data_IF_889149605380
#
_entry.id   IF_889149605380
#
_cell.length_a   1.000
_cell.length_b   1.000
_cell.length_c   1.000
_cell.angle_alpha   90.00
_cell.angle_beta   90.00
_cell.angle_gamma   90.00
#
_symmetry.space_group_name_H-M   'P 1'
#
loop_
_entity.id
_entity.type
_entity.pdbx_description
1 polymer ?
#
# COMPACT_ATOMS: atom_id res chain seq x y z
N UNK A 1 -15.13 -13.31 29.47
CA UNK A 1 -14.28 -13.09 28.56
C UNK A 1 -12.67 -12.37 28.99
N UNK A 2 -11.82 -13.10 29.09
CA UNK A 2 -10.63 -12.35 29.59
C UNK A 2 -10.14 -11.13 28.27
N UNK A 3 -9.97 -10.03 28.62
CA UNK A 3 -9.12 -8.96 28.01
C UNK A 3 -7.93 -9.42 26.64
N UNK A 4 -7.59 -10.79 26.46
CA UNK A 4 -6.62 -10.97 26.05
C UNK A 4 -7.08 -11.55 24.83
N UNK A 5 -7.93 -12.07 24.53
CA UNK A 5 -8.49 -12.36 23.16
C UNK A 5 -9.26 -11.81 22.41
N UNK A 6 -8.84 -10.01 22.71
CA UNK A 6 -9.33 -9.29 22.15
C UNK A 6 -8.26 -8.54 21.61
N UNK A 7 -7.30 -8.31 22.38
CA UNK A 7 -5.92 -7.75 22.21
C UNK A 7 -4.86 -8.32 21.17
N UNK A 8 -4.82 -9.46 21.16
CA UNK A 8 -4.63 -10.53 20.34
C UNK A 8 -4.79 -10.04 18.99
N UNK A 9 -5.65 -10.26 18.45
CA UNK A 9 -6.44 -9.88 17.38
C UNK A 9 -6.42 -8.83 16.54
N UNK A 10 -6.67 -7.88 17.56
CA UNK A 10 -6.60 -6.92 17.22
C UNK A 10 -5.08 -5.96 17.21
N UNK A 11 -3.93 -6.54 17.47
CA UNK A 11 -2.90 -6.00 17.72
C UNK A 11 -2.23 -6.82 16.32
N UNK A 12 -2.42 -7.99 15.95
CA UNK A 12 -2.65 -8.54 14.85
C UNK A 12 -2.72 -7.98 13.13
N UNK A 13 -4.35 -7.64 13.21
CA UNK A 13 -5.12 -7.21 12.46
C UNK A 13 -4.42 -5.39 12.20
N UNK A 14 -3.90 -4.83 12.87
CA UNK A 14 -3.31 -3.71 12.94
C UNK A 14 -1.76 -4.13 12.25
N UNK A 15 -1.34 -4.70 12.82
CA UNK A 15 0.05 -5.13 12.26
C UNK A 15 -0.08 -5.80 10.58
N UNK A 16 -1.11 -5.81 9.85
CA UNK A 16 -1.39 -6.49 9.03
C UNK A 16 -1.47 -5.27 7.79
N UNK A 17 -2.52 -4.22 8.88
CA UNK A 17 -2.92 -3.28 7.88
C UNK A 17 -1.75 -2.12 7.57
N UNK A 18 -0.43 -2.22 8.62
CA UNK A 18 0.54 -1.29 8.58
C UNK A 18 1.58 -1.98 6.93
N UNK A 19 1.34 -3.42 7.57
CA UNK A 19 2.11 -3.72 6.30
C UNK A 19 1.76 -3.73 4.52
N UNK A 20 0.32 -3.88 4.49
CA UNK A 20 -0.11 -3.68 3.17
C UNK A 20 -0.20 -1.70 2.75
N UNK A 21 -0.42 -1.20 4.13
CA UNK A 21 -0.05 0.11 4.06
C UNK A 21 1.19 0.75 2.92
N UNK A 22 2.58 -0.14 3.12
CA UNK A 22 3.43 0.26 2.57
C UNK A 22 3.90 -0.02 1.64
N UNK A 23 4.24 0.73 0.69
CA UNK A 23 4.87 0.10 -1.34
C UNK A 23 5.99 0.56 -1.33
N UNK A 24 6.67 0.12 -2.03
CA UNK A 24 8.21 0.58 -2.47
C UNK A 24 8.08 0.71 -4.18
N UNK A 25 8.67 1.38 -4.32
CA UNK A 25 9.08 2.22 -6.24
C UNK A 25 10.39 2.14 -6.85
N UNK A 26 10.91 1.61 -7.42
CA UNK A 26 12.16 1.20 -7.79
C UNK A 26 12.35 2.68 -8.98
N UNK A 27 13.43 2.97 -8.95
CA UNK A 27 14.09 3.74 -9.94
C UNK A 27 13.76 3.43 -11.38
N UNK A 28 13.86 1.93 -11.96
CA UNK A 28 13.15 1.97 -13.07
C UNK A 28 11.63 1.93 -13.62
N UNK A 29 10.77 2.05 -11.47
CA UNK A 29 9.53 1.48 -12.13
C UNK A 29 8.42 2.91 -12.19
N UNK A 30 7.66 2.94 -12.76
CA UNK A 30 6.33 3.94 -12.50
C UNK A 30 5.66 3.48 -11.37
N UNK A 31 4.50 3.77 -10.66
CA UNK A 31 3.38 3.57 -9.95
C UNK A 31 2.28 4.76 -10.20
N UNK A 32 1.50 4.07 -10.05
CA UNK A 32 0.11 4.27 -10.52
C UNK A 32 -0.80 4.10 -9.26
N UNK A 33 -1.23 4.78 -8.81
CA UNK A 33 -1.95 4.99 -7.34
C UNK A 33 -3.71 5.11 -7.94
N UNK A 34 -4.25 3.79 -7.70
CA UNK A 34 -5.44 3.93 -8.02
C UNK A 34 -6.69 3.83 -6.39
N UNK A 35 -7.58 5.15 -6.59
CA UNK A 35 -8.94 5.00 -5.85
C UNK A 35 -10.02 4.39 -6.32
N UNK A 36 -10.52 3.04 -5.61
CA UNK A 36 -11.65 2.64 -5.70
C UNK A 36 -11.99 2.72 -8.19
N UNK A 37 -10.78 2.65 -8.50
CA UNK A 37 -10.89 2.71 -9.65
C UNK A 37 -10.39 3.90 -10.84
N UNK A 38 -10.45 5.01 -10.06
CA UNK A 38 -9.86 6.57 -10.02
C UNK A 38 -8.68 6.50 -10.79
N UNK A 39 -7.39 6.82 -11.40
CA UNK A 39 -6.06 7.54 -11.56
C UNK A 39 -6.17 8.57 -10.32
N UNK A 40 -5.67 8.72 -9.11
CA UNK A 40 -5.53 10.05 -8.47
C UNK A 40 -4.08 10.37 -8.33
N UNK A 41 -2.92 9.67 -8.20
CA UNK A 41 -1.79 10.13 -7.84
C UNK A 41 -0.76 9.15 -9.28
N UNK A 42 0.19 9.66 -10.32
CA UNK A 42 0.79 8.96 -11.15
C UNK A 42 1.97 9.28 -11.08
N UNK A 43 2.88 10.69 -10.21
CA UNK A 43 4.19 11.32 -10.28
C UNK A 43 4.90 10.55 -8.86
N UNK A 44 5.07 9.13 -8.84
CA UNK A 44 5.58 8.42 -7.72
C UNK A 44 6.81 8.29 -8.27
N UNK A 45 7.94 9.23 -7.24
CA UNK A 45 9.41 9.23 -6.84
C UNK A 45 9.92 7.79 -6.85
N UNK A 46 10.85 7.76 -7.28
CA UNK A 46 12.13 6.22 -6.49
C UNK A 46 11.44 6.14 -4.75
N UNK A 47 11.27 5.10 -4.02
CA UNK A 47 11.39 4.52 -2.48
C UNK A 47 10.19 4.29 -2.44
N UNK A 48 10.58 4.76 -0.94
CA UNK A 48 9.09 4.42 0.11
C UNK A 48 7.99 4.75 -0.36
N UNK A 49 6.97 4.63 -0.14
CA UNK A 49 5.63 5.53 -0.18
C UNK A 49 4.52 4.38 0.87
N UNK A 50 3.67 5.25 0.99
CA UNK A 50 2.11 4.70 2.12
C UNK A 50 0.96 5.24 1.23
N UNK A 51 0.53 3.91 1.07
CA UNK A 51 -1.47 4.14 0.65
C UNK A 51 -2.49 3.44 2.07
N UNK A 52 -3.39 4.17 1.89
CA UNK A 52 -4.37 3.55 2.53
C UNK A 52 -4.86 2.35 2.10
N UNK A 53 -4.61 1.32 2.67
CA UNK A 53 -4.81 -0.50 2.41
C UNK A 53 -6.45 -0.10 1.84
N UNK A 54 -6.89 -1.18 1.40
CA UNK A 54 -8.36 -1.78 1.03
C UNK A 54 -9.01 -0.99 -0.37
N UNK A 55 -8.83 0.32 -0.01
CA UNK A 55 -8.98 1.45 -0.84
C UNK A 55 -8.05 1.88 -2.02
N UNK A 56 -7.41 1.91 -1.93
CA UNK A 56 -6.04 2.00 -3.10
C UNK A 56 -5.61 1.08 -3.16
N UNK A 57 -5.44 0.96 -4.51
CA UNK A 57 -4.48 -0.25 -5.50
C UNK A 57 -3.27 0.65 -5.97
N UNK A 58 -1.92 0.02 -5.93
CA UNK A 58 -1.01 0.67 -6.88
C UNK A 58 -0.37 -0.21 -7.69
N UNK A 59 -0.61 0.33 -8.93
CA UNK A 59 0.29 -0.85 -10.07
C UNK A 59 1.03 -0.06 -10.33
N UNK A 60 2.40 -0.96 -10.05
CA UNK A 60 3.94 -0.57 -10.87
C UNK A 60 4.11 -1.00 -12.32
N UNK A 61 4.53 -0.34 -13.15
CA UNK A 61 4.89 -0.42 -14.51
C UNK A 61 6.59 -0.36 -14.43
N UNK A 62 7.24 -1.22 -15.27
CA UNK A 62 8.47 -0.97 -15.82
C UNK A 62 8.73 0.17 -16.78
N UNK A 63 9.36 1.31 -16.45
CA UNK A 63 10.39 2.53 -17.40
C UNK A 63 10.24 2.14 -18.70
N UNK A 64 11.13 1.21 -18.67
CA UNK A 64 11.76 0.58 -19.87
C UNK A 64 11.17 -0.24 -20.87
N UNK A 65 9.53 -0.31 -20.56
CA UNK A 65 9.14 -1.25 -21.66
C UNK A 65 7.99 -0.23 -21.80
N UNK A 66 7.88 1.08 -21.62
CA UNK A 66 6.67 1.79 -22.17
C UNK A 66 7.09 2.98 -23.44
#
# INVERSE_FOLDING_TARGET
MSRSHILLPASFSLLILAYLSVFYVQEHEKAILFRLGEMVVSDFKPGLHVMTPIINNVSTFDARVL
#
